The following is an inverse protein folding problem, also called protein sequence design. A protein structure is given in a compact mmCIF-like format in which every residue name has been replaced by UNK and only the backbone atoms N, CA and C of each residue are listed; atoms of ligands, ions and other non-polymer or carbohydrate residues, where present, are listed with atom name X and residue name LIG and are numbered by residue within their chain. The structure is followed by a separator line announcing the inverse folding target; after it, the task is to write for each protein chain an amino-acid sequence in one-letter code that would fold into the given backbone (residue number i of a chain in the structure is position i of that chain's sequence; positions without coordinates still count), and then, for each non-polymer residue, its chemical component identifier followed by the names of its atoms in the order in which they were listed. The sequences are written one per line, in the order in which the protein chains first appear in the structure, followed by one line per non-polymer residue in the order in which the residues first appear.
data_IF_172288059535
#
_entry.id   IF_172288059535
#
_cell.length_a   1.000
_cell.length_b   1.000
_cell.length_c   1.000
_cell.angle_alpha   90.00
_cell.angle_beta   90.00
_cell.angle_gamma   90.00
#
_symmetry.space_group_name_H-M   'P 1'
#
loop_
_entity.id
_entity.type
_entity.pdbx_description
1 polymer ?
#
# COMPACT_ATOMS: atom_id res chain seq x y z
N UNK A 1 30.17 4.05 27.88
CA UNK A 1 29.18 2.95 27.36
C UNK A 1 28.13 3.37 28.03
N UNK A 2 26.74 3.62 27.15
CA UNK A 2 26.30 3.58 26.09
C UNK A 2 25.89 4.75 25.34
N UNK A 3 26.17 5.11 24.52
CA UNK A 3 25.67 5.65 23.26
C UNK A 3 24.44 4.95 22.80
N UNK A 4 22.99 4.70 23.81
CA UNK A 4 21.95 3.72 23.05
C UNK A 4 21.45 4.85 22.17
N UNK A 5 21.14 4.61 20.85
CA UNK A 5 20.71 4.64 19.52
C UNK A 5 20.03 6.11 19.10
N UNK A 6 20.50 6.31 18.29
CA UNK A 6 20.05 7.14 16.85
C UNK A 6 18.32 7.03 17.11
N UNK A 7 17.51 7.14 17.46
CA UNK A 7 16.40 7.75 16.96
C UNK A 7 16.32 8.39 15.82
N UNK A 8 16.55 7.32 15.19
CA UNK A 8 16.56 7.54 13.09
C UNK A 8 14.89 7.55 13.27
N UNK A 9 14.14 8.70 13.20
CA UNK A 9 12.86 8.99 12.58
C UNK A 9 12.18 7.81 11.23
N UNK A 10 12.91 6.65 11.60
CA UNK A 10 12.53 6.00 10.36
C UNK A 10 11.44 5.67 10.31
N UNK A 11 10.10 6.80 10.20
CA UNK A 11 9.02 6.58 9.64
C UNK A 11 8.20 5.45 9.67
N UNK A 12 8.07 4.34 9.97
CA UNK A 12 7.78 2.72 9.52
C UNK A 12 6.08 3.36 9.29
N UNK A 13 6.04 3.19 7.99
CA UNK A 13 4.65 2.97 7.76
C UNK A 13 3.28 2.35 9.12
N UNK A 14 2.86 2.54 9.63
CA UNK A 14 2.36 1.82 10.37
C UNK A 14 1.68 0.87 9.84
N UNK A 15 0.71 -0.47 10.73
CA UNK A 15 0.20 -1.09 10.08
C UNK A 15 -1.16 -0.93 9.92
N UNK A 16 -1.88 -1.47 8.63
CA UNK A 16 -3.30 -0.70 8.21
C UNK A 16 -4.16 -1.54 9.05
N UNK A 17 -5.07 -1.05 10.25
CA UNK A 17 -5.89 -1.44 11.22
C UNK A 17 -7.25 -1.18 10.60
N UNK A 18 -7.50 -0.56 9.50
CA UNK A 18 -8.98 -0.10 9.17
C UNK A 18 -8.72 1.33 9.67
N UNK A 19 -9.34 1.90 11.16
CA UNK A 19 -9.58 3.46 11.30
C UNK A 19 -8.62 3.93 11.06
N UNK A 20 -7.26 3.31 10.56
CA UNK A 20 -6.12 4.31 10.31
C UNK A 20 -5.88 4.78 8.74
N UNK A 21 -6.69 4.40 8.30
CA UNK A 21 -6.64 4.58 6.56
C UNK A 21 -6.10 5.77 6.38
N UNK A 22 -6.86 6.83 6.70
CA UNK A 22 -6.44 8.43 6.50
C UNK A 22 -4.68 8.87 6.53
N UNK A 23 -4.26 8.05 7.60
CA UNK A 23 -2.88 8.52 8.25
C UNK A 23 -1.71 7.39 7.33
N UNK A 24 -2.12 6.26 7.23
CA UNK A 24 -2.14 4.69 6.39
C UNK A 24 -1.65 5.43 5.23
N UNK A 25 -2.50 5.76 4.11
CA UNK A 25 -2.65 6.21 2.94
C UNK A 25 -1.60 7.25 2.67
N UNK A 26 -1.84 8.41 3.37
CA UNK A 26 -0.34 9.46 3.41
C UNK A 26 0.66 8.85 3.44
N UNK A 27 1.21 8.02 4.35
CA UNK A 27 2.61 7.36 4.84
C UNK A 27 3.05 6.57 3.45
N UNK A 28 2.38 5.31 2.78
CA UNK A 28 2.13 4.43 1.98
C UNK A 28 2.72 5.27 0.72
N UNK A 29 1.57 6.20 0.03
CA UNK A 29 1.79 7.21 -0.81
C UNK A 29 3.31 7.98 -0.63
N UNK A 30 3.82 8.52 0.05
CA UNK A 30 4.86 8.84 0.66
C UNK A 30 6.14 7.65 0.15
N UNK A 31 5.73 6.38 1.05
CA UNK A 31 6.55 5.50 1.10
C UNK A 31 6.77 4.90 -0.65
N UNK A 32 6.23 4.42 -1.43
CA UNK A 32 6.30 3.99 -2.20
C UNK A 32 6.89 5.29 -3.54
N UNK A 33 6.33 6.66 -3.51
CA UNK A 33 7.20 7.94 -3.79
C UNK A 33 8.72 7.73 -3.91
N UNK A 34 9.08 7.22 -2.93
CA UNK A 34 10.40 7.20 -1.98
C UNK A 34 11.09 5.78 -2.98
N UNK A 35 10.50 4.86 -3.38
CA UNK A 35 10.78 3.83 -4.14
C UNK A 35 10.30 4.17 -5.94
N UNK A 36 10.07 5.12 -6.32
CA UNK A 36 10.06 5.21 -7.76
C UNK A 36 8.65 4.34 -8.21
N UNK A 37 7.62 3.52 -7.20
CA UNK A 37 6.59 2.78 -7.29
C UNK A 37 5.08 3.33 -7.15
N UNK A 38 5.11 4.72 -6.68
CA UNK A 38 3.74 5.26 -6.72
C UNK A 38 2.99 5.10 -8.47
N UNK A 39 3.36 5.56 -9.15
CA UNK A 39 3.33 5.03 -10.58
C UNK A 39 1.99 4.02 -10.98
N UNK A 40 2.72 3.05 -10.35
CA UNK A 40 2.55 1.87 -10.26
C UNK A 40 0.78 1.53 -10.39
N UNK A 41 0.85 2.29 -8.95
CA UNK A 41 -1.29 2.05 -8.37
C UNK A 41 -1.78 3.28 -9.02
N UNK A 42 -0.89 4.12 -9.19
CA UNK A 42 -2.42 5.34 -9.41
C UNK A 42 -2.48 5.23 -10.79
N UNK A 43 -1.80 4.48 -12.08
CA UNK A 43 -2.28 4.50 -13.70
C UNK A 43 -2.10 2.56 -13.75
N UNK A 44 -3.20 1.81 -14.24
CA UNK A 44 -3.79 0.92 -14.58
C UNK A 44 -2.65 0.79 -15.69
N UNK A 45 -1.99 -0.18 -15.84
CA UNK A 45 -0.98 -0.79 -17.22
C UNK A 45 -1.90 -1.29 -18.08
N UNK A 46 -1.66 -0.94 -19.62
CA UNK A 46 -2.28 -1.72 -20.58
C UNK A 46 -2.47 -3.24 -20.28
N UNK A 47 -3.67 -3.61 -20.71
CA UNK A 47 -4.13 -5.01 -20.49
C UNK A 47 -3.04 -6.48 -20.92
N UNK A 48 -2.00 -5.86 -21.66
CA UNK A 48 -0.54 -6.58 -21.48
C UNK A 48 0.54 -6.04 -21.08
N UNK A 49 0.79 -6.03 -19.48
CA UNK A 49 2.34 -5.59 -19.28
C UNK A 49 3.39 -6.46 -19.55
N UNK A 50 4.32 -5.25 -20.15
CA UNK A 50 5.39 -6.25 -20.52
C UNK A 50 6.46 -7.13 -18.94
N UNK A 51 7.09 -7.68 -19.23
CA UNK A 51 7.89 -8.51 -18.12
C UNK A 51 8.25 -7.50 -16.91
N UNK A 52 8.74 -6.43 -17.49
CA UNK A 52 9.71 -4.84 -16.38
C UNK A 52 8.34 -4.55 -15.45
N UNK A 53 7.39 -4.01 -16.43
CA UNK A 53 5.84 -3.45 -15.52
C UNK A 53 5.43 -4.21 -14.98
N UNK A 54 5.41 -5.64 -15.52
CA UNK A 54 4.91 -7.18 -13.97
C UNK A 54 5.78 -7.02 -12.57
N UNK A 55 7.10 -6.70 -13.17
CA UNK A 55 8.02 -6.79 -12.20
C UNK A 55 7.83 -5.70 -11.26
N UNK A 56 7.85 -4.62 -11.99
CA UNK A 56 7.18 -3.30 -10.64
C UNK A 56 5.85 -3.63 -9.96
N UNK A 57 4.76 -4.25 -10.63
CA UNK A 57 3.83 -4.30 -10.38
C UNK A 57 3.54 -5.03 -9.07
N UNK A 58 4.80 -6.50 -9.24
CA UNK A 58 4.47 -7.26 -7.88
C UNK A 58 5.11 -6.86 -6.30
N UNK A 59 6.06 -6.01 -7.15
CA UNK A 59 6.81 -4.83 -5.97
C UNK A 59 6.35 -3.75 -5.27
N UNK A 60 5.23 -3.37 -5.86
CA UNK A 60 4.48 -2.41 -5.44
C UNK A 60 3.30 -3.39 -4.38
N UNK A 61 2.87 -4.31 -4.81
CA UNK A 61 1.95 -5.17 -4.44
C UNK A 61 2.35 -5.65 -2.98
N UNK A 62 3.55 -6.36 -3.05
CA UNK A 62 4.55 -6.64 -2.25
C UNK A 62 4.68 -5.09 -0.77
N UNK A 63 4.79 -4.23 -1.71
CA UNK A 63 5.13 -3.68 -1.06
C UNK A 63 3.95 -3.20 0.10
N UNK A 64 2.90 -3.06 -0.91
CA UNK A 64 1.35 -2.43 -0.35
C UNK A 64 1.06 -3.67 1.13
N UNK A 65 1.41 -5.26 0.62
CA UNK A 65 0.86 -5.96 1.92
C UNK A 65 1.90 -5.75 2.82
N UNK A 66 2.77 -5.54 2.99
CA UNK A 66 3.55 -5.31 4.16
C UNK A 66 3.39 -4.76 4.99
N UNK A 67 2.06 -3.61 4.18
CA UNK A 67 1.56 -2.48 5.40
C UNK A 67 0.39 -2.73 6.05
N UNK A 68 -0.39 -4.16 5.70
CA UNK A 68 -1.50 -4.59 5.78
C UNK A 68 -1.56 -5.90 7.18
N UNK A 69 -2.75 -5.98 7.67
CA UNK A 69 -2.50 -7.04 8.73
C UNK A 69 -3.47 -7.86 8.04
N UNK A 70 -3.35 -9.03 8.47
CA UNK A 70 -3.36 -10.34 7.25
C UNK A 70 -5.53 -10.47 7.55
N UNK A 71 -6.09 -10.34 8.42
CA UNK A 71 -7.14 -9.91 8.08
C UNK A 71 -8.05 -8.90 7.16
N UNK A 72 -7.25 -7.86 6.86
CA UNK A 72 -7.01 -6.89 5.60
C UNK A 72 -6.66 -7.18 4.25
N UNK A 73 -5.26 -8.07 4.35
CA UNK A 73 -4.44 -9.19 3.10
C UNK A 73 -5.78 -9.98 2.82
N UNK A 74 -6.47 -11.00 3.66
CA UNK A 74 -7.41 -11.46 3.34
C UNK A 74 -8.79 -11.04 2.71
N UNK A 75 -8.73 -10.21 2.82
CA UNK A 75 -9.93 -9.09 2.16
C UNK A 75 -9.79 -8.65 1.16
N UNK A 76 -8.83 -8.18 0.79
CA UNK A 76 -8.29 -7.40 -0.95
C UNK A 76 -7.54 -7.84 -1.60
N UNK A 77 -6.82 -9.31 -1.08
CA UNK A 77 -5.55 -10.07 -1.76
C UNK A 77 -6.22 -11.29 -2.18
N UNK A 78 -6.54 -11.59 -3.76
CA UNK A 78 -6.57 -12.82 -4.25
C UNK A 78 -5.89 -13.22 -5.53
N UNK A 79 -6.21 -14.39 -5.83
CA UNK A 79 -5.11 -15.19 -6.88
C UNK A 79 -5.13 -14.11 -8.24
N UNK A 80 -6.32 -13.66 -8.38
CA UNK A 80 -6.58 -12.51 -9.54
C UNK A 80 -5.67 -11.10 -9.28
N UNK A 81 -5.85 -10.73 -8.17
CA UNK A 81 -4.96 -9.56 -8.36
C UNK A 81 -3.37 -9.57 -7.18
N UNK A 82 -3.52 -10.47 -6.54
CA UNK A 82 -2.08 -10.73 -6.09
C UNK A 82 -1.12 -10.04 -6.92
N UNK A 83 -0.68 -10.17 -7.83
CA UNK A 83 0.67 -9.31 -8.61
C UNK A 83 0.26 -8.06 -9.48
N UNK A 84 -1.09 -7.52 -9.39
CA UNK A 84 -1.50 -6.36 -9.91
C UNK A 84 -1.80 -5.06 -8.69
N UNK A 85 -0.24 -4.84 -8.50
CA UNK A 85 -0.74 -3.35 -7.43
C UNK A 85 -1.95 -2.50 -7.41
N UNK A 86 -2.21 -1.80 -8.42
CA UNK A 86 -3.41 -1.09 -8.73
C UNK A 86 -4.78 -1.61 -8.53
N UNK A 87 -4.95 -2.93 -8.77
CA UNK A 87 -6.30 -3.96 -8.20
C UNK A 87 -6.10 -3.57 -6.69
N UNK A 88 -5.13 -3.99 -6.03
CA UNK A 88 -5.24 -4.09 -4.47
C UNK A 88 -5.39 -2.94 -4.09
N UNK A 89 -4.60 -1.70 -4.82
CA UNK A 89 -5.02 -0.18 -4.31
C UNK A 89 -6.23 0.36 -4.38
N UNK A 90 -7.32 -0.50 -5.39
CA UNK A 90 -8.32 0.02 -5.85
C UNK A 90 -9.05 -0.62 -4.67
N UNK A 91 -9.27 -1.62 -4.44
CA UNK A 91 -9.81 -2.66 -3.35
C UNK A 91 -9.60 -1.97 -2.17
N UNK A 92 -8.39 -1.70 -1.70
CA UNK A 92 -8.11 -0.89 -0.58
C UNK A 92 -9.10 0.59 -0.54
N UNK A 93 -9.05 1.54 -1.36
CA UNK A 93 -9.65 2.68 -1.63
C UNK A 93 -11.49 2.61 -1.27
N UNK A 94 -11.99 1.16 -2.41
CA UNK A 94 -13.34 1.43 -2.07
C UNK A 94 -13.90 0.69 -0.78
N UNK A 95 -13.01 -0.32 0.24
CA UNK A 95 -13.11 -0.79 1.12
C UNK A 95 -13.44 0.29 2.37
N UNK A 96 -12.19 1.16 2.32
CA UNK A 96 -11.76 2.44 3.78
C UNK A 96 -12.01 3.58 3.32
N UNK A 97 -11.38 4.13 2.00
CA UNK A 97 -12.30 5.61 1.67
C UNK A 97 -13.71 5.64 1.57
N UNK A 98 -14.14 4.55 1.15
CA UNK A 98 -15.88 4.97 2.13
C UNK A 98 -16.32 5.15 3.30
N UNK A 99 -15.19 4.38 4.13
CA UNK A 99 -15.74 4.71 5.86
C UNK A 99 -15.13 5.93 6.47
N UNK A 100 -13.91 6.03 5.98
CA UNK A 100 -12.70 7.28 6.36
C UNK A 100 -13.82 8.46 6.12
N UNK A 101 -15.15 8.99 4.79
CA UNK A 101 -15.59 9.82 4.58
C UNK A 101 -17.06 10.27 5.57
N UNK A 102 -17.52 9.01 6.18
CA UNK A 102 -18.20 8.87 7.22
C UNK A 102 -17.78 9.25 8.70
N UNK A 103 -16.62 9.07 8.95
CA UNK A 103 -15.67 8.78 10.30
C UNK A 103 -15.30 10.99 10.49
N UNK A 104 -15.55 11.65 9.41
CA UNK A 104 -14.92 12.65 9.17
C UNK A 104 -16.10 13.90 9.60
N UNK A 105 -17.49 13.28 10.00
CA UNK A 105 -18.41 14.10 10.62
C UNK A 105 -19.35 13.75 11.92
#
# INVERSE_FOLDING_TARGET
MADDSKSNDDKKIPMLTGDNFPTWERKMRMHLRGLKLFGIIEEPWPDEPTPDELELSERSAAALVKGLEDHIINAVVNDENERFAHLIWDELQEIFASDSLLSTF
#
